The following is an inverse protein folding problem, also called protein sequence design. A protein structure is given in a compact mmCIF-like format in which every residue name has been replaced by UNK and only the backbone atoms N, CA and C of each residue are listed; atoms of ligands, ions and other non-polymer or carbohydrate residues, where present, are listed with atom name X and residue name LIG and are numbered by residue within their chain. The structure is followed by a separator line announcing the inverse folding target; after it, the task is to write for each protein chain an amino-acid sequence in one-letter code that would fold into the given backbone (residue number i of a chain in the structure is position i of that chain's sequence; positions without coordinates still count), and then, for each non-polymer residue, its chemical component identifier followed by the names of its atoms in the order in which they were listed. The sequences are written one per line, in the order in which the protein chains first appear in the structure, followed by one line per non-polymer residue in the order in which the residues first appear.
data_IF_642124190485
#
_entry.id   IF_642124190485
#
_cell.length_a   1.000
_cell.length_b   1.000
_cell.length_c   1.000
_cell.angle_alpha   90.00
_cell.angle_beta   90.00
_cell.angle_gamma   90.00
#
_symmetry.space_group_name_H-M   'P 1'
#
loop_
_entity.id
_entity.type
_entity.pdbx_description
1 polymer ?
#
# COMPACT_ATOMS: atom_id res chain seq x y z
N UNK A 1 46.33 -31.69 34.08
CA UNK A 1 46.66 -30.54 32.97
C UNK A 1 45.41 -30.39 32.04
N UNK A 2 44.37 -29.74 31.82
CA UNK A 2 43.72 -29.42 30.73
C UNK A 2 43.90 -28.59 30.04
N UNK A 3 44.44 -29.86 28.86
CA UNK A 3 45.11 -28.73 27.60
C UNK A 3 43.89 -28.44 26.68
N UNK A 4 43.14 -27.16 26.51
CA UNK A 4 42.16 -26.54 25.20
C UNK A 4 42.73 -26.75 23.77
N UNK A 5 41.67 -27.62 22.97
CA UNK A 5 41.22 -27.88 21.48
C UNK A 5 41.62 -26.42 20.69
N UNK A 6 42.94 -26.32 19.90
CA UNK A 6 42.84 -25.25 19.03
C UNK A 6 42.68 -24.48 18.12
N UNK A 7 41.14 -25.51 18.42
CA UNK A 7 39.89 -25.41 17.07
C UNK A 7 39.28 -24.23 17.30
N UNK A 8 39.09 -23.15 18.65
CA UNK A 8 38.45 -22.15 18.75
C UNK A 8 39.27 -20.98 18.96
N UNK A 9 40.36 -20.92 18.72
CA UNK A 9 40.73 -19.70 18.43
C UNK A 9 41.13 -18.85 16.94
N UNK A 10 40.64 -19.99 15.99
CA UNK A 10 41.19 -19.63 14.58
C UNK A 10 39.84 -18.87 14.21
N UNK A 11 38.42 -19.43 14.92
CA UNK A 11 37.10 -19.15 14.56
C UNK A 11 37.09 -17.79 15.41
N UNK A 12 37.77 -17.40 15.88
CA UNK A 12 37.43 -15.79 16.45
C UNK A 12 38.58 -14.88 15.51
N UNK A 13 40.12 -15.58 15.45
CA UNK A 13 40.15 -14.37 14.42
C UNK A 13 39.80 -14.20 13.24
N UNK A 14 38.54 -14.70 12.64
CA UNK A 14 38.13 -15.00 11.69
C UNK A 14 37.03 -13.76 11.60
N UNK A 15 36.31 -13.91 12.37
CA UNK A 15 35.31 -12.60 13.01
C UNK A 15 36.12 -11.12 13.41
N UNK A 16 37.67 -11.80 13.99
CA UNK A 16 38.33 -9.85 14.07
C UNK A 16 38.67 -9.48 12.74
N UNK A 17 38.74 -10.19 11.89
CA UNK A 17 39.07 -9.85 10.55
C UNK A 17 38.19 -9.24 9.56
N UNK A 18 36.96 -9.40 10.12
CA UNK A 18 36.22 -8.23 9.12
C UNK A 18 35.59 -6.86 9.16
N UNK A 19 36.27 -6.78 10.06
CA UNK A 19 35.83 -5.44 11.00
C UNK A 19 37.27 -4.28 10.42
N UNK A 20 38.00 -4.82 9.39
CA UNK A 20 38.57 -3.42 8.39
C UNK A 20 38.46 -3.13 7.45
N UNK A 21 37.58 -2.58 7.30
CA UNK A 21 37.70 -2.22 5.60
C UNK A 21 36.15 -0.99 5.57
N UNK A 22 36.27 0.10 6.50
CA UNK A 22 35.94 1.80 6.88
C UNK A 22 36.77 2.03 6.05
N UNK A 23 35.78 2.60 4.71
CA UNK A 23 37.02 3.91 3.78
C UNK A 23 36.69 5.44 5.32
N UNK A 24 37.57 6.29 4.92
CA UNK A 24 37.51 7.12 5.78
C UNK A 24 36.63 8.64 5.36
N UNK A 25 35.52 8.53 6.63
CA UNK A 25 34.90 10.17 5.93
C UNK A 25 35.43 11.70 6.20
N UNK A 26 36.02 11.94 4.88
CA UNK A 26 36.92 13.02 4.49
C UNK A 26 35.68 14.36 4.29
N UNK A 27 35.28 15.07 5.22
CA UNK A 27 34.53 16.08 4.85
C UNK A 27 35.13 17.40 3.96
N UNK A 28 34.65 17.70 2.99
CA UNK A 28 34.39 19.04 2.38
C UNK A 28 33.07 19.60 2.15
N UNK A 29 33.36 20.72 2.80
CA UNK A 29 31.60 21.66 2.82
C UNK A 29 31.89 22.72 1.25
N UNK A 30 31.29 22.62 0.54
CA UNK A 30 31.36 23.72 -0.33
C UNK A 30 30.56 25.47 0.37
N UNK A 31 30.96 26.50 0.18
CA UNK A 31 31.26 27.75 0.79
C UNK A 31 29.47 28.08 0.25
N UNK A 32 29.22 28.22 1.21
CA UNK A 32 28.13 29.85 1.34
C UNK A 32 29.03 31.11 0.95
N UNK A 33 28.70 31.92 -0.18
CA UNK A 33 28.85 33.19 -0.82
C UNK A 33 27.63 34.20 -0.48
N UNK A 34 27.41 34.56 0.43
CA UNK A 34 26.60 35.71 0.85
C UNK A 34 27.32 37.80 0.07
N UNK A 35 26.43 37.71 -1.15
CA UNK A 35 26.02 39.21 -1.43
C UNK A 35 24.93 39.15 -2.55
N UNK A 36 24.33 39.78 -2.05
CA UNK A 36 24.31 41.61 -1.79
C UNK A 36 22.85 41.73 -1.14
N UNK A 37 23.09 42.57 -0.40
CA UNK A 37 21.68 43.68 0.35
C UNK A 37 20.92 44.51 -0.82
N UNK A 38 19.58 44.93 -0.64
CA UNK A 38 19.04 45.71 -1.03
C UNK A 38 17.50 45.48 0.13
N UNK A 39 17.44 46.00 1.32
CA UNK A 39 16.15 46.62 1.82
C UNK A 39 16.28 47.78 1.30
N UNK A 40 15.04 48.72 1.54
CA UNK A 40 14.13 48.71 2.03
C UNK A 40 12.57 48.62 1.75
N UNK A 41 11.51 48.42 3.05
CA UNK A 41 11.02 49.04 3.91
C UNK A 41 9.71 49.39 3.39
N UNK A 42 8.57 48.94 4.64
CA UNK A 42 7.52 50.08 4.61
C UNK A 42 6.56 50.01 3.90
N UNK A 43 5.27 50.00 4.19
CA UNK A 43 4.31 50.45 4.34
C UNK A 43 2.57 49.54 4.82
N UNK A 44 2.10 49.75 5.83
CA UNK A 44 0.98 49.15 5.79
C UNK A 44 -0.26 50.61 5.48
N UNK A 45 -1.17 49.40 4.65
CA UNK A 45 -2.78 50.33 4.98
C UNK A 45 -3.79 49.38 3.81
N UNK A 46 -4.63 48.76 4.57
CA UNK A 46 -6.10 48.81 4.27
C UNK A 46 -6.85 49.87 4.72
N UNK A 47 -7.83 50.66 4.72
CA UNK A 47 -9.33 49.86 3.92
C UNK A 47 -9.64 50.41 2.16
N UNK A 48 -10.78 49.71 1.68
CA UNK A 48 -11.77 50.81 1.17
C UNK A 48 -12.49 50.26 0.22
N UNK A 49 -13.57 49.25 -0.49
CA UNK A 49 -14.40 49.17 -1.11
C UNK A 49 -14.92 50.74 -1.12
N UNK A 50 -15.67 51.59 -2.34
CA UNK A 50 -16.90 50.12 -3.55
C UNK A 50 -17.44 50.73 -4.69
N UNK A 51 -17.89 49.76 -5.24
CA UNK A 51 -18.94 50.27 -6.41
C UNK A 51 -18.62 49.61 -7.68
N UNK A 52 -19.44 48.72 -8.12
CA UNK A 52 -20.37 48.25 -9.50
C UNK A 52 -20.15 48.78 -10.62
N UNK A 53 -19.84 48.34 -11.74
CA UNK A 53 -20.59 48.66 -12.69
C UNK A 53 -21.01 47.39 -13.66
N UNK A 54 -22.46 47.24 -14.12
CA UNK A 54 -23.19 46.98 -15.22
C UNK A 54 -22.03 46.47 -16.55
N UNK A 55 -21.57 45.71 -17.45
CA UNK A 55 -21.44 46.26 -18.49
C UNK A 55 -22.19 44.27 -19.30
N UNK A 56 -23.89 44.49 -19.58
CA UNK A 56 -24.72 43.64 -20.85
C UNK A 56 -23.56 43.56 -21.86
N UNK A 57 -23.47 42.51 -22.52
CA UNK A 57 -23.22 42.03 -24.02
C UNK A 57 -23.26 40.79 -24.19
N UNK A 58 -24.40 40.70 -25.12
CA UNK A 58 -24.80 39.27 -25.72
C UNK A 58 -23.90 39.00 -26.80
N UNK A 59 -23.95 37.35 -27.45
CA UNK A 59 -22.99 36.98 -28.24
C UNK A 59 -21.86 35.91 -27.62
N UNK A 60 -22.08 34.89 -27.81
CA UNK A 60 -22.03 33.91 -28.65
C UNK A 60 -21.46 32.59 -28.29
N UNK A 61 -22.63 31.68 -28.38
CA UNK A 61 -22.34 30.25 -28.50
C UNK A 61 -21.23 30.05 -29.51
N UNK A 62 -20.20 28.91 -28.95
CA UNK A 62 -19.56 28.26 -29.53
C UNK A 62 -20.66 26.33 -29.57
N UNK A 63 -20.95 25.72 -30.39
CA UNK A 63 -21.29 24.21 -30.36
C UNK A 63 -20.05 23.83 -30.07
N UNK A 64 -20.27 22.78 -29.16
CA UNK A 64 -19.51 21.38 -29.71
C UNK A 64 -18.09 21.44 -28.95
N UNK A 65 -17.34 20.85 -28.26
CA UNK A 65 -16.98 19.91 -27.89
C UNK A 65 -17.38 19.37 -26.75
N UNK A 66 -18.27 18.16 -27.02
CA UNK A 66 -19.09 16.96 -26.28
C UNK A 66 -17.69 16.18 -26.50
N UNK A 67 -16.58 16.71 -25.62
CA UNK A 67 -15.32 15.45 -24.59
C UNK A 67 -16.28 14.09 -24.47
N UNK A 68 -15.63 13.34 -25.33
CA UNK A 68 -15.94 11.52 -25.34
C UNK A 68 -16.21 11.66 -23.75
N UNK A 69 -16.68 11.49 -22.78
CA UNK A 69 -16.95 11.15 -22.06
C UNK A 69 -18.01 9.91 -21.99
N UNK A 70 -16.98 9.07 -22.43
CA UNK A 70 -17.54 7.32 -22.80
C UNK A 70 -18.44 7.25 -21.58
N UNK A 71 -19.68 7.42 -21.93
CA UNK A 71 -20.12 7.07 -20.65
C UNK A 71 -19.90 5.52 -20.12
N UNK A 72 -19.48 5.22 -18.84
CA UNK A 72 -19.96 4.49 -18.19
C UNK A 72 -21.21 3.74 -17.78
N UNK A 73 -21.56 2.52 -18.22
CA UNK A 73 -22.62 2.00 -18.11
C UNK A 73 -23.17 2.48 -16.19
N UNK A 74 -24.42 2.70 -16.19
CA UNK A 74 -24.90 3.05 -15.17
C UNK A 74 -24.66 2.55 -13.84
N UNK A 75 -24.54 0.68 -13.97
CA UNK A 75 -24.18 -0.05 -12.98
C UNK A 75 -22.46 0.10 -12.85
N UNK A 76 -21.81 0.24 -14.08
CA UNK A 76 -20.34 0.01 -13.63
C UNK A 76 -20.08 1.85 -13.09
N UNK A 77 -20.78 2.80 -12.93
CA UNK A 77 -20.84 4.04 -12.24
C UNK A 77 -20.86 3.71 -10.45
N UNK A 78 -22.07 3.28 -10.10
CA UNK A 78 -22.36 2.69 -8.86
C UNK A 78 -21.23 1.95 -8.51
N UNK A 79 -20.39 1.01 -9.18
CA UNK A 79 -19.86 0.01 -8.70
C UNK A 79 -18.59 0.96 -8.08
N UNK A 80 -17.91 1.69 -9.48
CA UNK A 80 -16.88 2.76 -9.30
C UNK A 80 -16.94 3.19 -8.14
N UNK A 81 -18.25 3.92 -7.75
CA UNK A 81 -18.12 5.04 -6.01
C UNK A 81 -18.26 3.61 -5.14
N UNK A 82 -18.58 2.58 -4.68
CA UNK A 82 -18.48 1.88 -3.75
C UNK A 82 -16.88 1.63 -3.44
N UNK A 83 -16.64 1.23 -4.81
CA UNK A 83 -14.92 1.34 -4.30
C UNK A 83 -14.16 2.13 -4.01
N UNK A 84 -14.64 3.60 -4.62
CA UNK A 84 -13.58 4.89 -4.26
C UNK A 84 -13.61 4.98 -3.27
N UNK A 85 -15.18 4.76 -2.51
CA UNK A 85 -15.53 5.09 -1.00
C UNK A 85 -14.89 4.97 0.10
N UNK A 86 -14.95 3.23 0.04
CA UNK A 86 -14.20 2.05 0.60
C UNK A 86 -12.41 2.28 0.81
N UNK A 87 -11.98 2.65 -0.49
CA UNK A 87 -10.74 2.79 -0.99
C UNK A 87 -9.85 4.21 -0.03
N UNK A 88 -11.03 5.38 -0.33
CA UNK A 88 -10.73 6.35 0.29
C UNK A 88 -10.77 6.37 1.88
N UNK A 89 -12.03 5.75 2.37
CA UNK A 89 -11.72 5.57 3.74
C UNK A 89 -10.69 4.74 3.76
N UNK A 90 -10.52 3.71 3.81
CA UNK A 90 -9.40 2.76 3.86
C UNK A 90 -7.91 3.20 3.93
N UNK A 91 -7.43 4.23 3.40
CA UNK A 91 -6.59 5.16 3.05
C UNK A 91 -6.04 6.27 3.79
N UNK A 92 -7.40 7.00 4.21
CA UNK A 92 -7.23 7.80 4.92
C UNK A 92 -7.22 7.56 6.70
N UNK A 93 -7.51 6.50 6.69
CA UNK A 93 -7.29 5.53 8.37
C UNK A 93 -5.95 5.04 8.16
N UNK A 94 -5.43 4.48 7.34
CA UNK A 94 -3.84 4.30 7.26
C UNK A 94 -2.76 5.26 7.34
N UNK A 95 -3.23 6.07 6.10
CA UNK A 95 -2.12 7.85 6.54
C UNK A 95 -2.60 8.32 8.18
N UNK A 96 -3.76 8.33 9.06
CA UNK A 96 -4.26 8.84 10.18
C UNK A 96 -3.26 8.12 11.18
N UNK A 97 -2.90 6.39 11.20
CA UNK A 97 -2.37 5.63 11.77
C UNK A 97 -0.85 5.86 11.23
N UNK A 98 -0.46 5.55 10.39
CA UNK A 98 0.64 6.03 10.21
C UNK A 98 1.59 7.20 10.53
N UNK A 99 0.79 8.76 11.05
CA UNK A 99 1.04 9.65 11.72
C UNK A 99 1.60 9.37 13.40
N UNK A 100 0.55 8.41 13.63
CA UNK A 100 0.70 8.02 14.90
C UNK A 100 2.10 7.10 15.44
N UNK A 101 2.19 6.41 14.27
CA UNK A 101 3.52 5.52 13.93
C UNK A 101 4.31 6.67 14.01
N UNK A 102 4.88 7.16 13.22
CA UNK A 102 5.95 8.58 13.18
C UNK A 102 6.32 9.34 14.89
N UNK A 103 5.22 9.37 15.23
CA UNK A 103 5.75 9.94 16.67
C UNK A 103 6.18 8.84 17.92
N UNK A 104 5.90 7.48 17.17
CA UNK A 104 6.90 6.38 18.51
C UNK A 104 7.89 6.18 18.51
N UNK A 105 8.59 6.13 19.35
CA UNK A 105 9.86 5.64 19.78
C UNK A 105 10.99 4.92 18.54
N UNK A 106 11.84 5.03 17.82
CA UNK A 106 12.12 4.28 17.08
C UNK A 106 12.79 2.82 17.12
N UNK A 107 12.81 2.27 18.87
CA UNK A 107 12.83 1.11 19.22
C UNK A 107 11.34 0.27 19.01
N UNK A 108 10.66 1.22 19.19
CA UNK A 108 8.81 0.34 18.88
C UNK A 108 8.86 0.02 17.94
N UNK A 109 9.28 0.66 17.02
CA UNK A 109 9.16 0.91 15.23
C UNK A 109 10.24 -1.31 15.35
N UNK A 110 11.43 -0.63 15.64
CA UNK A 110 12.45 -1.92 15.53
C UNK A 110 11.55 -3.33 15.68
N UNK A 111 10.68 -3.26 16.75
CA UNK A 111 10.51 -4.46 17.69
C UNK A 111 9.34 -5.04 16.65
N UNK A 112 8.39 -4.23 16.16
CA UNK A 112 7.40 -4.80 15.66
C UNK A 112 7.74 -4.94 13.96
N UNK A 113 9.05 -4.44 13.21
CA UNK A 113 9.70 -5.31 12.38
C UNK A 113 9.91 -6.42 12.72
N UNK A 114 10.87 -6.58 13.60
CA UNK A 114 10.91 -8.42 14.39
C UNK A 114 9.67 -9.28 14.32
N UNK A 115 8.84 -8.64 14.96
CA UNK A 115 7.18 -9.21 15.07
C UNK A 115 6.98 -9.80 13.52
N UNK A 116 6.83 -8.52 12.76
CA UNK A 116 6.21 -8.94 11.33
C UNK A 116 7.71 -9.69 10.60
N UNK A 117 9.03 -10.03 10.84
CA UNK A 117 9.97 -11.38 10.51
C UNK A 117 9.66 -12.73 11.23
N UNK A 118 9.24 -12.57 12.08
CA UNK A 118 8.96 -13.36 12.81
C UNK A 118 7.44 -14.54 12.41
N UNK A 119 6.55 -13.85 12.48
CA UNK A 119 5.08 -14.34 11.70
C UNK A 119 5.38 -14.78 10.18
N UNK A 120 6.31 -14.06 9.34
CA UNK A 120 6.80 -14.66 8.26
C UNK A 120 7.68 -15.63 7.90
N UNK A 121 8.37 -15.19 8.62
CA UNK A 121 9.47 -17.55 9.05
C UNK A 121 8.38 -18.45 9.85
N UNK A 122 7.74 -18.05 10.34
CA UNK A 122 6.84 -19.14 10.93
C UNK A 122 5.50 -19.36 9.71
N UNK A 123 5.45 -18.83 9.16
CA UNK A 123 4.68 -19.16 7.57
C UNK A 123 5.12 -19.88 7.16
N UNK A 124 6.27 -20.20 6.83
CA UNK A 124 7.14 -20.93 5.67
C UNK A 124 7.13 -22.19 6.87
N UNK A 125 6.54 -22.55 7.84
CA UNK A 125 7.34 -23.70 8.59
C UNK A 125 5.92 -23.60 9.19
N UNK A 126 4.49 -24.21 8.92
CA UNK A 126 3.50 -24.16 9.78
C UNK A 126 2.91 -25.65 10.00
N UNK A 127 2.96 -25.47 11.62
CA UNK A 127 2.97 -27.10 12.26
C UNK A 127 1.14 -27.59 12.22
N UNK A 128 0.46 -26.32 11.54
CA UNK A 128 -1.08 -26.96 11.25
C UNK A 128 -2.16 -25.90 11.33
N UNK A 129 -3.04 -25.81 10.31
CA UNK A 129 -3.53 -24.82 9.81
C UNK A 129 -4.03 -23.62 11.36
N UNK A 130 -4.29 -24.40 12.16
CA UNK A 130 -4.60 -22.67 13.06
C UNK A 130 -3.57 -21.76 13.81
N UNK A 131 -2.05 -22.68 13.65
CA UNK A 131 -0.97 -21.82 13.79
C UNK A 131 -0.61 -20.76 12.49
N UNK A 132 -0.78 -21.19 11.23
CA UNK A 132 -0.90 -20.36 9.89
C UNK A 132 -1.76 -19.40 9.86
N UNK A 133 -3.41 -19.54 10.51
CA UNK A 133 -3.92 -18.76 11.06
C UNK A 133 -3.71 -17.55 12.01
N UNK A 134 -3.24 -17.67 12.52
CA UNK A 134 -2.03 -17.09 14.15
C UNK A 134 -1.39 -15.70 13.67
N UNK A 135 -0.89 -16.46 12.64
CA UNK A 135 0.38 -15.53 11.89
C UNK A 135 -0.09 -14.72 10.89
N UNK A 136 -0.76 -15.14 9.95
CA UNK A 136 -1.82 -14.28 9.48
C UNK A 136 -2.38 -13.13 10.13
N UNK A 137 -3.15 -13.33 10.50
CA UNK A 137 -4.07 -12.79 11.19
C UNK A 137 -2.78 -11.73 12.22
N UNK A 138 -1.79 -11.94 12.87
CA UNK A 138 -0.93 -10.73 13.38
C UNK A 138 -0.20 -10.10 12.41
N UNK A 139 -0.29 -10.85 11.17
CA UNK A 139 0.51 -9.54 9.89
C UNK A 139 -0.08 -8.58 9.45
N UNK A 140 -1.30 -8.96 9.49
CA UNK A 140 -2.79 -8.11 9.51
C UNK A 140 -2.98 -7.44 10.67
N UNK A 141 -2.76 -7.73 11.52
CA UNK A 141 -3.35 -6.78 12.41
C UNK A 141 -2.25 -5.58 12.80
N UNK A 142 -0.48 -5.90 12.38
CA UNK A 142 1.06 -4.90 11.99
C UNK A 142 0.17 -4.17 11.00
N UNK A 143 -0.11 -4.88 10.03
CA UNK A 143 -0.65 -3.71 8.75
C UNK A 143 -1.65 -2.73 8.68
N UNK A 144 -2.64 -3.26 9.72
CA UNK A 144 -4.09 -2.55 10.39
C UNK A 144 -3.81 -1.60 11.28
N UNK A 145 -2.89 -1.59 11.88
CA UNK A 145 -1.93 -0.65 13.00
C UNK A 145 -1.25 0.41 12.20
N UNK A 146 -0.87 0.19 11.06
CA UNK A 146 -0.05 1.18 10.17
C UNK A 146 0.92 0.99 9.69
N UNK A 147 1.63 -0.16 10.32
CA UNK A 147 3.27 -0.71 10.16
C UNK A 147 3.21 -0.65 8.85
N UNK A 148 4.28 -0.67 8.26
CA UNK A 148 4.89 -0.70 6.65
C UNK A 148 6.49 -0.76 6.61
N UNK A 149 6.72 -2.02 5.97
CA UNK A 149 8.33 -2.47 6.52
C UNK A 149 8.90 -2.69 4.52
N UNK A 150 9.54 -2.95 4.90
CA UNK A 150 10.50 -2.63 3.61
C UNK A 150 10.64 -4.48 3.17
N UNK A 151 10.62 -4.93 2.06
CA UNK A 151 10.37 -6.11 1.26
C UNK A 151 11.20 -7.32 2.02
N UNK A 152 11.98 -7.18 2.59
CA UNK A 152 12.79 -8.22 3.67
C UNK A 152 11.94 -8.78 4.91
N UNK A 153 11.18 -7.63 5.16
CA UNK A 153 10.45 -7.73 6.84
C UNK A 153 8.66 -8.39 6.02
N UNK A 154 8.11 -7.36 5.58
CA UNK A 154 7.38 -7.79 4.81
C UNK A 154 6.64 -7.63 3.04
N UNK A 155 7.39 -8.68 2.52
CA UNK A 155 7.39 -9.21 1.43
C UNK A 155 6.02 -8.92 0.61
N UNK A 156 5.26 -9.65 1.24
CA UNK A 156 3.70 -9.10 0.56
C UNK A 156 3.24 -7.73 -0.10
N UNK A 157 3.60 -6.77 0.75
CA UNK A 157 3.56 -5.30 0.07
C UNK A 157 4.44 -5.13 -0.58
N UNK A 158 5.20 -5.40 -1.29
CA UNK A 158 6.39 -5.50 -2.19
C UNK A 158 6.35 -6.45 -3.57
N UNK A 159 5.21 -7.16 -3.71
CA UNK A 159 5.22 -8.28 -4.52
C UNK A 159 4.36 -7.71 -6.08
N UNK A 160 5.43 -7.56 -7.37
CA UNK A 160 5.01 -7.23 -8.27
C UNK A 160 3.30 -7.38 -8.76
N UNK A 161 2.57 -6.39 -9.34
CA UNK A 161 1.29 -6.90 -10.11
C UNK A 161 1.42 -8.34 -10.86
N UNK A 162 0.29 -9.13 -10.46
CA UNK A 162 0.14 -10.01 -11.46
C UNK A 162 1.24 -11.19 -10.75
N UNK A 163 1.62 -11.26 -10.37
CA UNK A 163 2.24 -12.72 -9.01
C UNK A 163 1.19 -13.77 -8.73
N UNK A 164 0.95 -14.66 -8.65
CA UNK A 164 0.15 -15.60 -7.94
C UNK A 164 0.61 -15.70 -6.74
N UNK A 165 -0.81 -15.57 -5.53
CA UNK A 165 -0.65 -15.42 -4.44
C UNK A 165 -0.49 -16.25 -3.56
N UNK A 166 0.76 -16.56 -2.59
CA UNK A 166 0.84 -17.80 -1.90
C UNK A 166 0.82 -16.52 -0.63
N UNK A 167 0.05 -17.32 0.60
CA UNK A 167 -0.04 -17.08 1.78
C UNK A 167 0.83 -17.08 2.39
N UNK A 168 1.89 -18.17 2.23
CA UNK A 168 3.03 -18.56 3.26
C UNK A 168 4.01 -18.14 2.84
N UNK A 169 4.27 -16.94 1.46
CA UNK A 169 5.29 -16.89 1.48
C UNK A 169 4.92 -15.08 1.36
N UNK A 170 3.59 -14.58 0.92
CA UNK A 170 3.75 -13.25 0.82
C UNK A 170 2.56 -12.85 2.14
N UNK A 171 1.93 -13.65 2.70
CA UNK A 171 1.09 -13.31 3.81
C UNK A 171 -0.68 -13.36 3.12
N UNK A 172 -0.80 -12.59 4.30
CA UNK A 172 -2.60 -11.90 3.75
C UNK A 172 -2.56 -11.11 2.29
N UNK A 173 -3.41 -11.20 1.48
CA UNK A 173 -3.98 -10.36 0.41
C UNK A 173 -4.22 -8.94 0.97
N UNK A 174 -3.35 -7.77 0.08
CA UNK A 174 -3.62 -6.21 0.47
C UNK A 174 -4.91 -5.89 -0.07
N UNK A 175 -5.88 -5.42 0.51
CA UNK A 175 -7.27 -5.48 -0.24
C UNK A 175 -7.60 -3.97 -0.92
N UNK A 176 -5.98 -3.36 -0.61
CA UNK A 176 -5.85 -2.18 -1.59
C UNK A 176 -5.13 -2.00 -2.23
N UNK A 177 -4.43 -3.36 -3.24
CA UNK A 177 -3.80 -3.75 -4.11
C UNK A 177 -4.45 -3.69 -5.63
N UNK A 178 -5.86 -3.56 -5.88
CA UNK A 178 -6.38 -3.55 -7.04
C UNK A 178 -7.02 -2.37 -7.10
N UNK A 179 -6.21 -1.09 -6.63
CA UNK A 179 -6.84 0.00 -6.76
C UNK A 179 -5.36 0.35 -7.45
N UNK A 180 -3.98 0.02 -7.44
CA UNK A 180 -2.87 0.13 -8.00
C UNK A 180 -3.42 0.17 -9.72
N UNK A 181 -4.31 -0.69 -10.07
CA UNK A 181 -4.93 -1.06 -11.38
C UNK A 181 -6.03 0.15 -12.02
N UNK A 182 -6.37 0.97 -10.73
CA UNK A 182 -7.47 1.76 -11.48
C UNK A 182 -6.94 2.98 -12.80
N UNK A 183 -5.93 3.58 -12.40
CA UNK A 183 -5.08 4.28 -13.32
C UNK A 183 -4.16 3.93 -14.25
N UNK A 184 -4.69 2.42 -15.18
CA UNK A 184 -3.57 1.63 -16.10
C UNK A 184 -4.53 1.32 -17.05
N UNK A 185 -4.55 1.20 -18.22
CA UNK A 185 -4.68 1.17 -19.07
C UNK A 185 -5.09 -0.77 -19.37
N UNK A 186 -6.20 -1.46 -19.16
CA UNK A 186 -6.61 -2.42 -18.43
C UNK A 186 -6.43 -3.80 -19.90
N UNK A 187 -6.44 -3.11 -20.79
CA UNK A 187 -5.89 -3.59 -21.77
C UNK A 187 -4.88 -4.02 -22.03
N UNK A 188 -3.62 -3.84 -21.85
CA UNK A 188 -2.15 -3.69 -21.66
C UNK A 188 -1.76 -4.59 -20.41
N UNK A 189 -2.80 -4.20 -19.40
CA UNK A 189 -2.47 -5.24 -18.15
C UNK A 189 -3.53 -6.35 -18.38
N UNK A 190 -4.37 -6.49 -18.92
CA UNK A 190 -5.34 -7.73 -18.75
C UNK A 190 -4.69 -8.60 -18.69
N UNK A 191 -3.68 -10.00 -18.48
CA UNK A 191 -2.98 -11.02 -17.53
C UNK A 191 -2.53 -10.47 -16.29
N UNK A 192 -1.86 -9.56 -16.18
CA UNK A 192 -2.01 -9.03 -14.51
C UNK A 192 -3.39 -8.85 -13.91
N UNK A 193 -4.02 -8.13 -14.64
CA UNK A 193 -5.33 -8.19 -13.73
C UNK A 193 -6.16 -9.44 -13.36
N UNK A 194 -6.06 -9.82 -14.54
CA UNK A 194 -6.70 -11.26 -14.24
C UNK A 194 -6.07 -12.30 -13.26
N UNK A 195 -4.82 -12.33 -12.72
CA UNK A 195 -4.44 -12.79 -11.87
C UNK A 195 -4.69 -12.40 -10.37
N UNK A 196 -4.66 -11.20 -10.37
CA UNK A 196 -4.91 -9.98 -9.77
C UNK A 196 -6.64 -10.42 -8.57
N UNK A 197 -7.13 -10.23 -9.69
CA UNK A 197 -8.71 -10.84 -9.55
C UNK A 197 -8.85 -12.55 -8.70
N UNK A 198 -7.76 -13.19 -9.57
CA UNK A 198 -7.68 -14.55 -8.94
C UNK A 198 -7.28 -14.68 -7.82
N UNK A 199 -6.36 -13.66 -7.13
CA UNK A 199 -5.97 -13.32 -5.75
C UNK A 199 -6.56 -13.41 -4.87
N UNK A 200 -7.38 -11.85 -5.54
CA UNK A 200 -8.40 -11.44 -4.33
C UNK A 200 -9.22 -12.71 -4.41
N UNK A 201 -9.94 -13.10 -4.89
CA UNK A 201 -11.17 -14.10 -5.25
C UNK A 201 -10.68 -15.25 -3.99
N UNK A 202 -9.54 -16.10 -4.70
CA UNK A 202 -8.66 -16.65 -3.49
C UNK A 202 -8.55 -16.17 -1.88
N UNK A 203 -7.86 -14.88 -1.95
CA UNK A 203 -8.21 -14.25 -0.14
C UNK A 203 -9.77 -14.50 0.36
N UNK A 204 -10.86 -13.87 -0.59
CA UNK A 204 -12.28 -13.66 -0.38
C UNK A 204 -12.76 -15.28 0.15
N UNK A 205 -12.17 -16.18 -0.77
CA UNK A 205 -12.68 -17.47 -0.24
C UNK A 205 -12.03 -18.30 0.97
N UNK A 206 -10.91 -17.77 1.18
CA UNK A 206 -9.74 -17.87 2.52
C UNK A 206 -10.71 -17.27 3.87
N UNK A 207 -11.01 -16.21 3.42
CA UNK A 207 -11.82 -15.25 4.55
C UNK A 207 -13.20 -15.63 4.83
N UNK A 208 -14.23 -16.56 3.63
CA UNK A 208 -15.37 -16.95 4.05
C UNK A 208 -15.24 -17.80 4.83
N UNK A 209 -14.17 -19.00 4.57
CA UNK A 209 -13.74 -20.07 5.27
C UNK A 209 -13.70 -20.03 6.41
N UNK A 210 -13.12 -18.99 7.33
CA UNK A 210 -12.24 -18.57 8.45
C UNK A 210 -13.78 -17.96 9.38
N UNK A 211 -14.70 -17.06 8.17
CA UNK A 211 -15.60 -16.78 9.10
C UNK A 211 -16.96 -17.56 9.38
N UNK A 212 -17.14 -19.04 8.64
CA UNK A 212 -17.88 -19.98 8.69
C UNK A 212 -17.77 -20.45 9.94
N UNK A 213 -16.25 -20.98 10.20
CA UNK A 213 -15.59 -21.40 11.24
C UNK A 213 -16.25 -20.92 12.61
N UNK A 214 -16.18 -19.36 13.01
CA UNK A 214 -16.13 -18.76 13.96
C UNK A 214 -17.70 -18.84 14.43
N UNK A 215 -17.58 -18.50 15.45
CA UNK A 215 -19.04 -18.00 16.41
C UNK A 215 -19.58 -17.07 16.07
N UNK A 216 -20.83 -16.97 16.40
CA UNK A 216 -21.71 -15.77 16.04
C UNK A 216 -21.21 -14.39 17.15
N UNK A 217 -20.64 -14.70 18.42
CA UNK A 217 -20.47 -14.06 19.01
C UNK A 217 -18.27 -13.45 19.29
N UNK A 218 -17.51 -14.16 18.39
CA UNK A 218 -16.76 -13.58 18.05
C UNK A 218 -16.53 -12.54 17.04
N UNK A 219 -15.47 -11.72 17.43
CA UNK A 219 -15.11 -10.89 16.30
C UNK A 219 -14.64 -11.01 15.24
N UNK A 220 -15.14 -10.68 14.08
CA UNK A 220 -14.47 -11.66 12.64
C UNK A 220 -12.62 -11.24 12.87
N UNK A 221 -12.27 -12.02 12.57
CA UNK A 221 -10.57 -12.71 12.40
C UNK A 221 -10.61 -12.00 10.70
N UNK A 222 -9.36 -11.04 10.89
CA UNK A 222 -8.90 -10.78 9.44
C UNK A 222 -7.87 -11.60 9.32
N UNK A 223 -7.95 -12.82 8.06
CA UNK A 223 -6.71 -13.59 8.12
C UNK A 223 -6.25 -13.23 6.61
N UNK A 224 -7.24 -13.92 5.76
CA UNK A 224 -6.55 -13.32 4.20
C UNK A 224 -6.39 -12.56 3.65
N UNK A 225 -7.09 -11.44 4.01
CA UNK A 225 -6.85 -9.98 3.91
C UNK A 225 -7.20 -9.00 5.19
N UNK A 226 -6.54 -7.87 4.61
CA UNK A 226 -6.77 -6.70 5.52
C UNK A 226 -8.61 -5.99 5.94
N UNK A 227 -9.09 -5.86 4.65
CA UNK A 227 -10.00 -5.63 4.35
C UNK A 227 -11.05 -6.16 3.04
N UNK A 228 -11.81 -7.57 3.50
CA UNK A 228 -12.82 -8.20 2.67
C UNK A 228 -13.46 -7.44 2.25
N UNK A 229 -14.26 -6.53 2.67
CA UNK A 229 -15.03 -5.82 2.59
C UNK A 229 -14.89 -4.82 0.47
N UNK A 230 -13.67 -4.29 1.18
CA UNK A 230 -13.25 -3.54 0.07
C UNK A 230 -12.62 -4.18 -1.12
N UNK A 231 -12.09 -5.05 -0.71
CA UNK A 231 -11.61 -6.93 -1.40
C UNK A 231 -13.07 -7.00 -2.63
N UNK A 232 -13.93 -7.24 -1.75
CA UNK A 232 -15.12 -7.66 -2.54
C UNK A 232 -15.70 -6.58 -3.38
N UNK A 233 -15.75 -5.39 -3.00
CA UNK A 233 -16.54 -4.16 -3.89
C UNK A 233 -15.06 -3.94 -5.05
N UNK A 234 -13.78 -4.04 -4.96
CA UNK A 234 -12.75 -3.77 -5.86
C UNK A 234 -12.79 -4.95 -6.72
N UNK A 235 -13.11 -6.36 -6.60
CA UNK A 235 -13.77 -7.82 -7.39
C UNK A 235 -14.48 -7.33 -8.09
N UNK A 236 -15.87 -6.86 -7.62
CA UNK A 236 -16.83 -6.58 -8.65
C UNK A 236 -16.44 -5.52 -9.70
N UNK A 237 -16.12 -4.60 -9.38
CA UNK A 237 -15.62 -3.25 -10.33
C UNK A 237 -14.69 -3.22 -11.24
N UNK A 238 -14.09 -4.38 -11.14
CA UNK A 238 -12.40 -4.48 -11.71
C UNK A 238 -13.08 -5.86 -12.98
N UNK A 239 -13.33 -6.60 -12.58
CA UNK A 239 -14.33 -7.88 -13.13
C UNK A 239 -15.99 -7.33 -14.26
N UNK A 240 -16.36 -6.36 -13.83
CA UNK A 240 -17.36 -5.58 -14.54
C UNK A 240 -16.20 -4.50 -15.49
N UNK A 241 -15.48 -3.24 -15.18
CA UNK A 241 -14.23 -3.14 -16.15
C UNK A 241 -13.86 -3.91 -16.74
N UNK A 242 -13.45 -4.85 -16.66
CA UNK A 242 -12.98 -5.60 -17.84
C UNK A 242 -13.81 -5.95 -18.70
N UNK A 243 -15.00 -6.65 -18.05
CA UNK A 243 -15.85 -7.31 -18.99
C UNK A 243 -16.54 -6.23 -20.18
N UNK A 244 -16.51 -4.79 -19.85
CA UNK A 244 -17.00 -3.49 -20.38
C UNK A 244 -15.89 -3.52 -21.60
N UNK A 245 -14.80 -3.81 -21.26
CA UNK A 245 -13.49 -3.15 -22.35
C UNK A 245 -13.32 -4.22 -23.34
N UNK A 246 -13.50 -5.59 -23.32
CA UNK A 246 -13.41 -6.87 -24.06
C UNK A 246 -14.54 -6.54 -25.05
N UNK A 247 -15.89 -6.24 -24.62
CA UNK A 247 -16.97 -5.97 -25.31
C UNK A 247 -16.79 -4.58 -26.13
N UNK A 248 -16.24 -3.62 -26.07
CA UNK A 248 -15.79 -2.45 -26.33
C UNK A 248 -14.82 -2.88 -27.63
N UNK A 249 -14.12 -4.04 -27.68
CA UNK A 249 -12.85 -4.22 -28.52
C UNK A 249 -13.42 -4.81 -29.98
N UNK A 250 -13.64 -3.55 -30.95
CA UNK A 250 -13.65 -4.31 -32.47
C UNK A 250 -13.39 -5.63 -32.68
N UNK A 251 -14.32 -6.40 -33.41
CA UNK A 251 -13.94 -7.42 -33.74
C UNK A 251 -13.64 -7.40 -35.56
N UNK A 252 -12.17 -7.02 -35.02
CA UNK A 252 -11.36 -6.88 -36.74
C UNK A 252 -11.12 -8.31 -37.34
#
# INVERSE_FOLDING_TARGET
MKVLPCSTLTLLLLILGIAYAIPPLSGTSPPRTAANSKHPAALSATPSQPAAKLATGSSTLPEEVESERSELPSSLTALRVSFARRYHDLHSAQVARQSEIHQQHPLERQLRQKDMEMHFLKLTHPEHWEAQREHLTAINALRRAGYRFGPQSDPGLHVPLGTPWDFLHYGPYPASRLAELESRDLLKVGNELRWELENAVKALDGQSYVDSMGRATEEPQLVYTDDPDLLHTATEYFSQKLQSALQRKPRF
#
